data_IF_856743289843
#
_entry.id   IF_856743289843
#
_cell.length_a   1.000
_cell.length_b   1.000
_cell.length_c   1.000
_cell.angle_alpha   90.00
_cell.angle_beta   90.00
_cell.angle_gamma   90.00
#
_symmetry.space_group_name_H-M   'P 1'
#
loop_
_entity.id
_entity.type
_entity.pdbx_description
1 polymer ?
#
# COMPACT_ATOMS: atom_id res chain seq x y z
N UNK A 1 21.27 -5.51 -2.78
CA UNK A 1 19.93 -5.75 -3.33
C UNK A 1 18.82 -5.52 -2.25
N UNK A 2 17.81 -4.96 -2.81
CA UNK A 2 16.91 -4.57 -2.00
C UNK A 2 16.07 -6.05 -1.16
N UNK A 3 15.32 -5.97 -0.39
CA UNK A 3 14.93 -7.55 0.54
C UNK A 3 13.79 -7.05 -0.18
N UNK A 4 12.52 -8.01 -0.36
CA UNK A 4 10.88 -7.94 -0.47
C UNK A 4 10.20 -6.91 0.26
N UNK A 5 10.92 -6.94 1.53
CA UNK A 5 9.95 -6.63 2.96
C UNK A 5 10.56 -5.23 2.71
N UNK A 6 11.78 -4.69 2.56
CA UNK A 6 12.27 -2.91 2.31
C UNK A 6 11.60 -2.33 0.97
N UNK A 7 11.30 -3.09 -0.05
CA UNK A 7 10.69 -2.58 -1.16
C UNK A 7 8.91 -2.23 -1.04
N UNK A 8 8.44 -2.78 -0.21
CA UNK A 8 7.02 -3.18 0.59
C UNK A 8 6.78 -1.95 1.16
N UNK A 9 8.31 -1.86 2.04
CA UNK A 9 7.61 -0.45 2.94
C UNK A 9 7.88 0.95 2.19
N UNK A 10 8.71 0.89 1.19
CA UNK A 10 9.07 2.04 0.23
C UNK A 10 7.70 2.28 -0.26
N UNK A 11 6.84 1.00 -1.20
CA UNK A 11 6.11 1.04 -1.23
C UNK A 11 4.77 1.79 -0.69
N UNK A 12 4.82 1.84 0.83
CA UNK A 12 3.55 1.90 1.71
C UNK A 12 3.86 3.62 1.94
N UNK A 13 5.01 4.20 2.10
CA UNK A 13 5.38 5.51 2.46
C UNK A 13 4.88 6.20 1.01
N UNK A 14 5.43 5.64 -0.35
CA UNK A 14 4.64 6.48 -1.24
C UNK A 14 3.25 6.53 -1.70
N UNK A 15 2.27 5.34 -1.25
CA UNK A 15 1.22 4.70 -1.46
C UNK A 15 0.60 6.34 -0.14
N UNK A 16 0.89 6.71 1.10
CA UNK A 16 0.32 7.14 2.17
C UNK A 16 1.13 8.63 1.88
N UNK A 17 2.07 8.86 1.21
CA UNK A 17 2.79 10.21 0.28
C UNK A 17 1.29 10.76 -1.04
N UNK A 18 0.32 9.53 -1.37
CA UNK A 18 -0.54 10.20 -2.44
C UNK A 18 0.18 9.68 -3.92
N UNK A 19 1.55 9.31 -3.95
CA UNK A 19 2.12 9.25 -5.56
C UNK A 19 1.37 8.22 -6.20
N UNK A 20 1.64 8.25 -7.24
CA UNK A 20 0.90 7.65 -8.66
C UNK A 20 1.65 6.18 -8.74
N UNK A 21 1.34 5.20 -8.96
CA UNK A 21 1.84 3.55 -9.58
C UNK A 21 3.09 3.95 -10.59
N UNK A 22 3.12 4.44 -11.25
CA UNK A 22 3.82 4.86 -12.23
C UNK A 22 5.25 5.73 -11.73
N UNK A 23 4.87 6.58 -10.52
CA UNK A 23 5.75 7.66 -10.47
C UNK A 23 6.65 6.93 -9.32
N UNK A 24 5.93 5.90 -8.63
CA UNK A 24 6.31 5.17 -8.05
C UNK A 24 7.56 4.10 -8.29
N UNK A 25 7.02 3.75 -9.05
CA UNK A 25 8.21 2.35 -10.06
C UNK A 25 9.15 2.96 -10.71
N UNK A 26 9.43 4.39 -11.16
CA UNK A 26 9.95 5.06 -11.84
C UNK A 26 11.09 5.61 -10.37
N UNK A 27 10.26 6.13 -9.59
CA UNK A 27 11.35 6.82 -8.41
C UNK A 27 12.43 5.43 -8.25
N UNK A 28 11.58 4.30 -7.61
CA UNK A 28 12.45 3.22 -7.03
C UNK A 28 13.51 2.55 -7.93
N UNK A 29 13.26 2.21 -9.65
CA UNK A 29 13.90 1.92 -10.26
C UNK A 29 15.55 3.49 -10.34
N UNK A 30 14.97 4.34 -10.20
CA UNK A 30 15.81 5.62 -10.32
C UNK A 30 16.56 5.85 -8.93
N UNK A 31 16.31 5.17 -7.87
CA UNK A 31 17.30 5.32 -6.78
C UNK A 31 18.00 3.82 -6.40
N UNK A 32 17.63 2.68 -6.77
CA UNK A 32 17.70 1.44 -6.49
C UNK A 32 18.75 0.52 -7.46
N UNK A 33 18.40 1.12 -8.60
CA UNK A 33 18.83 0.10 -10.07
C UNK A 33 17.41 0.15 -11.06
N UNK A 34 17.86 0.30 -12.03
CA UNK A 34 17.03 -0.04 -13.30
C UNK A 34 16.22 -1.43 -13.09
N UNK A 35 15.00 -1.51 -13.54
CA UNK A 35 13.76 -2.76 -13.39
C UNK A 35 13.63 -3.45 -12.29
N UNK A 36 13.97 -2.84 -11.21
CA UNK A 36 13.93 -3.38 -9.64
C UNK A 36 12.55 -3.86 -9.43
N UNK A 37 11.31 -2.53 -10.25
CA UNK A 37 9.85 -2.50 -9.99
C UNK A 37 9.22 -2.00 -11.46
N UNK A 38 8.74 -3.16 -11.62
CA UNK A 38 7.62 -2.78 -12.47
C UNK A 38 6.54 -2.38 -11.97
N UNK A 39 5.50 -1.52 -13.24
CA UNK A 39 4.25 -0.73 -12.69
C UNK A 39 3.25 -1.93 -12.07
N UNK A 40 3.12 -3.10 -12.77
CA UNK A 40 2.44 -4.38 -12.24
C UNK A 40 2.27 -4.36 -11.14
N UNK A 41 3.42 -4.57 -10.85
CA UNK A 41 3.81 -5.29 -9.23
C UNK A 41 3.38 -3.39 -8.38
N UNK A 42 3.66 -2.64 -8.78
CA UNK A 42 3.15 -1.08 -8.33
C UNK A 42 1.91 -1.50 -7.61
N UNK A 43 0.88 -1.70 -9.09
CA UNK A 43 -0.54 -1.79 -9.02
C UNK A 43 -0.91 -2.84 -8.21
N UNK A 44 -0.48 -3.39 -8.37
CA UNK A 44 -0.69 -4.99 -6.99
C UNK A 44 -0.72 -4.71 -5.55
N UNK A 45 0.25 -3.93 -5.40
CA UNK A 45 0.59 -3.81 -3.94
C UNK A 45 -0.33 -2.50 -3.62
N UNK A 46 -0.44 -1.32 -4.07
CA UNK A 46 -1.65 -0.47 -4.19
C UNK A 46 -2.87 -0.59 -3.75
N UNK A 47 -3.45 -1.97 -4.48
CA UNK A 47 -4.48 -2.27 -4.12
C UNK A 47 -4.55 -2.95 -3.08
N UNK A 48 -3.39 -4.21 -2.78
CA UNK A 48 -3.65 -4.56 -1.54
C UNK A 48 -3.94 -3.25 -0.20
N UNK A 49 -3.13 -2.02 -0.48
CA UNK A 49 -3.27 -1.66 0.45
C UNK A 49 -4.43 -0.80 0.64
N UNK A 50 -4.95 -0.66 -1.14
CA UNK A 50 -6.53 0.15 -0.54
C UNK A 50 -7.16 -0.74 0.36
N UNK A 51 -7.35 -1.89 -0.04
CA UNK A 51 -8.11 -3.55 0.66
C UNK A 51 -7.70 -3.38 2.03
N UNK A 52 -6.55 -3.17 2.64
CA UNK A 52 -6.69 -3.00 4.17
C UNK A 52 -6.89 -1.62 4.62
N UNK A 53 -6.87 -0.84 3.81
CA UNK A 53 -7.18 0.79 4.38
C UNK A 53 -8.60 0.72 4.37
N UNK A 54 -9.48 0.04 3.31
CA UNK A 54 -11.17 -0.04 3.48
C UNK A 54 -11.28 -1.39 4.83
N UNK A 55 -10.70 -2.35 4.78
CA UNK A 55 -10.76 -2.86 5.98
C UNK A 55 -10.93 -2.56 7.44
N UNK A 56 -9.74 -1.31 7.20
CA UNK A 56 -9.65 -0.56 8.59
C UNK A 56 -10.65 0.37 8.72
N UNK A 57 -11.23 1.05 8.04
CA UNK A 57 -12.21 1.97 7.99
C UNK A 57 -13.62 1.13 7.98
N UNK A 58 -13.95 -0.16 7.46
CA UNK A 58 -14.84 -0.70 7.65
C UNK A 58 -15.26 -1.49 9.26
N UNK A 59 -14.23 -1.50 10.40
CA UNK A 59 -14.10 -1.26 11.56
C UNK A 59 -15.17 -1.03 12.31
N UNK A 60 -16.28 -0.38 11.77
CA UNK A 60 -17.13 0.34 12.82
C UNK A 60 -17.97 -0.87 12.39
N UNK A 61 -17.53 -2.01 13.21
CA UNK A 61 -18.90 -3.13 13.02
C UNK A 61 -19.35 -2.48 14.52
N UNK A 62 -20.37 -1.57 14.53
CA UNK A 62 -21.33 -1.29 15.32
C UNK A 62 -21.42 -3.04 16.33
N UNK A 63 -21.00 -3.16 17.59
CA UNK A 63 -21.55 -3.67 18.72
C UNK A 63 -23.31 -3.21 18.83
N UNK A 64 -23.78 -4.13 18.74
CA UNK A 64 -25.86 -3.46 19.04
C UNK A 64 -24.93 -3.66 20.58
N UNK A 65 -25.43 -2.12 20.75
CA UNK A 65 -25.72 -1.77 22.21
C UNK A 65 -26.50 -2.46 22.89
N UNK A 66 -26.76 -3.60 23.66
CA UNK A 66 -27.69 -4.58 24.03
C UNK A 66 -28.24 -3.88 25.36
N UNK A 67 -29.60 -3.48 24.89
CA UNK A 67 -30.11 -2.38 25.81
C UNK A 67 -31.17 -3.16 26.57
N UNK A 68 -30.43 -3.50 27.81
CA UNK A 68 -31.01 -4.31 28.96
C UNK A 68 -31.27 -3.64 30.36
N UNK A 69 -31.74 -2.93 30.73
CA UNK A 69 -32.01 -2.09 31.39
C UNK A 69 -33.50 -1.74 32.07
#
# INVERSE_FOLDING_TARGET
>A
MLSTSEVCTIFLYEFKKGTSTLKTARNINEAFGENLVSRAIAKKRFKKFKEKNKSLKNEKRGRPDSVFG
#
